data_IF_909660677815
#
_entry.id   IF_909660677815
#
_cell.length_a   1.000
_cell.length_b   1.000
_cell.length_c   1.000
_cell.angle_alpha   90.00
_cell.angle_beta   90.00
_cell.angle_gamma   90.00
#
_symmetry.space_group_name_H-M   'P 1'
#
loop_
_entity.id
_entity.type
_entity.pdbx_description
1 polymer ?
#
# COMPACT_ATOMS: atom_id res chain seq x y z
N UNK A 1 6.74 -17.67 13.88
CA UNK A 1 8.17 -16.51 14.56
C UNK A 1 8.25 -15.75 12.87
N UNK A 2 7.69 -14.53 12.48
CA UNK A 2 7.43 -13.79 11.57
C UNK A 2 8.91 -13.38 11.08
N UNK A 3 9.41 -14.57 10.50
CA UNK A 3 11.03 -13.93 9.58
C UNK A 3 10.94 -12.31 9.41
N UNK A 4 11.68 -11.66 10.44
CA UNK A 4 11.44 -10.32 9.74
C UNK A 4 12.84 -10.10 8.47
N UNK A 5 12.10 -10.04 7.13
CA UNK A 5 12.82 -9.91 6.17
C UNK A 5 14.71 -8.79 6.41
N UNK A 6 15.96 -9.64 5.63
CA UNK A 6 17.02 -9.15 6.01
C UNK A 6 16.79 -7.44 5.09
N UNK A 7 15.89 -7.01 4.00
CA UNK A 7 15.53 -5.51 3.85
C UNK A 7 14.41 -4.98 4.57
N UNK A 8 14.94 -4.04 4.37
CA UNK A 8 13.51 -2.76 4.42
C UNK A 8 12.80 -3.17 3.97
N UNK A 9 10.91 -3.12 4.48
CA UNK A 9 10.16 -3.79 3.50
C UNK A 9 9.87 -2.35 2.84
N UNK A 10 9.35 -2.56 1.53
CA UNK A 10 9.33 -1.36 1.00
C UNK A 10 7.69 -1.00 0.27
N UNK A 11 6.61 -0.43 0.37
CA UNK A 11 5.49 -0.20 -0.09
C UNK A 11 5.68 1.00 -0.77
N UNK A 12 4.83 1.07 -1.87
CA UNK A 12 4.41 1.77 -3.07
C UNK A 12 2.70 2.16 -2.98
N UNK A 13 2.82 3.31 -3.44
CA UNK A 13 1.15 3.68 -3.58
C UNK A 13 1.06 3.82 -5.11
N UNK A 14 -0.24 3.43 -5.59
CA UNK A 14 -0.66 2.85 -7.29
C UNK A 14 -1.54 4.04 -7.24
N UNK A 15 -2.26 4.86 -8.04
CA UNK A 15 -3.15 5.51 -8.23
C UNK A 15 -3.89 4.92 -9.60
N UNK A 16 -5.29 4.57 -9.21
CA UNK A 16 -5.95 3.40 -10.32
C UNK A 16 -7.56 4.42 -10.36
N UNK A 17 -7.53 5.14 -11.39
CA UNK A 17 -9.25 5.46 -11.48
C UNK A 17 -10.50 4.27 -11.62
N UNK A 18 -10.84 4.37 -10.74
CA UNK A 18 -12.32 3.45 -11.16
C UNK A 18 -13.37 4.45 -10.81
N UNK A 19 -14.49 3.77 -11.45
CA UNK A 19 -15.53 4.09 -11.84
C UNK A 19 -16.14 4.31 -13.44
N UNK A 20 -17.31 4.38 -13.58
CA UNK A 20 -17.80 4.30 -14.70
C UNK A 20 -17.19 6.08 -15.81
N UNK A 21 -17.85 5.99 -16.92
CA UNK A 21 -17.41 7.23 -17.92
C UNK A 21 -17.56 8.25 -17.34
N UNK A 22 -19.06 8.47 -16.22
CA UNK A 22 -19.77 9.97 -15.72
C UNK A 22 -18.75 10.03 -14.53
N UNK A 23 -18.86 8.93 -13.88
CA UNK A 23 -17.73 9.56 -12.47
C UNK A 23 -16.57 8.67 -12.53
N UNK A 24 -15.32 8.82 -12.44
CA UNK A 24 -14.47 8.44 -12.16
C UNK A 24 -13.78 8.32 -10.83
N UNK A 25 -13.85 7.70 -9.85
CA UNK A 25 -12.84 7.66 -8.47
C UNK A 25 -11.39 7.68 -8.42
N UNK A 26 -10.78 8.31 -7.93
CA UNK A 26 -9.04 8.37 -7.84
C UNK A 26 -8.90 7.04 -6.32
N UNK A 27 -8.72 6.24 -6.82
CA UNK A 27 -8.28 5.24 -5.78
C UNK A 27 -6.65 4.87 -5.58
N UNK A 28 -6.30 4.98 -4.60
CA UNK A 28 -4.64 4.83 -4.28
C UNK A 28 -4.63 3.47 -3.67
N UNK A 29 -4.00 2.20 -4.57
CA UNK A 29 -3.77 1.29 -3.65
C UNK A 29 -2.00 0.52 -3.02
N UNK A 30 -2.23 0.58 -1.89
CA UNK A 30 -1.09 0.52 -1.29
C UNK A 30 -0.18 -0.79 -1.64
N UNK A 31 0.75 -1.19 -2.38
CA UNK A 31 1.44 -2.23 -2.77
C UNK A 31 2.54 -2.58 -2.76
N UNK A 32 3.24 -3.23 -1.69
CA UNK A 32 4.14 -4.10 -1.06
C UNK A 32 4.76 -5.06 -1.70
N UNK A 33 6.33 -4.94 -1.34
CA UNK A 33 7.39 -6.00 -1.69
C UNK A 33 7.29 -7.51 -0.88
N UNK A 34 6.54 -7.56 0.37
CA UNK A 34 6.11 -8.53 1.07
C UNK A 34 4.75 -9.14 1.83
N UNK A 35 4.47 -10.10 2.10
CA UNK A 35 5.27 -11.42 1.80
C UNK A 35 5.70 -12.14 0.16
N UNK A 36 5.03 -10.99 -1.37
CA UNK A 36 4.75 -10.82 -2.32
C UNK A 36 5.28 -9.88 -3.17
N UNK A 37 6.22 -9.71 -3.82
CA UNK A 37 6.48 -8.72 -5.26
C UNK A 37 4.95 -8.22 -5.45
N UNK A 38 4.65 -7.25 -5.48
CA UNK A 38 3.43 -6.28 -5.54
C UNK A 38 2.12 -7.26 -5.25
N UNK A 39 2.14 -7.31 -3.67
CA UNK A 39 1.16 -8.18 -2.88
C UNK A 39 0.51 -6.31 -2.43
N UNK A 40 -0.71 -6.39 -2.89
CA UNK A 40 -1.95 -5.61 -2.85
C UNK A 40 -1.99 -5.59 -1.19
N UNK A 41 -1.87 -4.29 -0.41
CA UNK A 41 -1.52 -4.66 1.38
C UNK A 41 -3.32 -3.74 1.64
N UNK A 42 -3.96 -2.98 0.95
CA UNK A 42 -4.74 -2.44 1.09
C UNK A 42 -5.28 -0.92 -0.07
N UNK A 43 -6.39 -0.60 -0.02
CA UNK A 43 -6.69 -0.08 -0.63
C UNK A 43 -7.08 0.84 -0.04
N UNK A 44 -7.53 2.78 -0.79
CA UNK A 44 -7.60 3.76 -0.48
C UNK A 44 -8.19 4.73 -0.90
N UNK A 45 -9.40 5.44 -0.66
CA UNK A 45 -9.94 6.27 -1.42
C UNK A 45 -9.38 7.97 -1.50
N UNK A 46 -8.81 8.20 -0.62
CA UNK A 46 -7.50 9.25 -0.50
C UNK A 46 -5.92 8.89 -0.24
N UNK A 47 -5.12 9.84 -0.79
CA UNK A 47 -4.24 9.72 -0.93
C UNK A 47 -3.51 9.45 0.60
N UNK A 48 -3.83 10.34 1.88
CA UNK A 48 -3.53 10.58 2.76
C UNK A 48 -3.60 9.25 3.90
N UNK A 49 -4.72 8.45 3.62
CA UNK A 49 -4.56 7.26 4.29
C UNK A 49 -3.83 6.02 3.06
N UNK A 50 -3.19 6.49 1.95
CA UNK A 50 -2.54 5.46 1.29
C UNK A 50 -0.87 5.81 1.96
N UNK A 51 -1.07 7.07 2.50
CA UNK A 51 0.29 7.80 3.26
C UNK A 51 0.92 7.02 4.58
N UNK A 52 -0.15 7.04 5.29
CA UNK A 52 0.07 6.84 6.77
C UNK A 52 -0.49 5.23 6.56
N UNK A 53 -0.89 4.41 5.34
CA UNK A 53 -0.63 3.06 5.64
C UNK A 53 0.52 2.76 5.22
N UNK A 54 0.60 2.90 4.10
CA UNK A 54 2.41 3.28 3.81
C UNK A 54 3.55 3.18 4.74
N UNK A 55 3.36 4.23 5.22
CA UNK A 55 4.44 4.91 6.73
C UNK A 55 4.21 3.62 7.96
N UNK A 56 2.79 3.16 7.98
CA UNK A 56 2.74 2.17 8.96
C UNK A 56 3.32 0.87 8.89
N UNK A 57 3.53 0.81 7.23
CA UNK A 57 3.57 -0.88 7.12
C UNK A 57 5.43 -0.58 6.77
N UNK A 58 6.02 0.64 7.06
CA UNK A 58 7.59 0.90 6.12
C UNK A 58 8.18 0.58 7.72
N UNK A 59 7.07 0.79 8.61
CA UNK A 59 7.63 0.75 9.93
C UNK A 59 8.55 -0.03 11.05
N UNK A 60 9.57 0.14 11.52
CA UNK A 60 10.15 -1.37 11.80
C UNK A 60 9.97 -1.44 13.10
N UNK A 61 9.51 -0.85 13.75
CA UNK A 61 8.54 -1.26 14.97
C UNK A 61 7.43 -1.81 15.30
N UNK A 62 6.85 -2.47 13.88
CA UNK A 62 5.58 -3.04 13.75
C UNK A 62 5.94 -5.03 13.71
N UNK A 63 6.39 -5.18 14.90
CA UNK A 63 6.81 -6.66 15.17
C UNK A 63 6.00 -7.57 16.00
#
# INVERSE_FOLDING_TARGET
MPTRPPYPREARIVTVEKGNQTETVTWYQLRADHPKPDSLISEHETEQEALDAKRRYEDPEKS
#
